data_IF_216995107610
#
_entry.id   IF_216995107610
#
_cell.length_a   1.000
_cell.length_b   1.000
_cell.length_c   1.000
_cell.angle_alpha   90.00
_cell.angle_beta   90.00
_cell.angle_gamma   90.00
#
_symmetry.space_group_name_H-M   'P 1'
#
loop_
_entity.id
_entity.type
_entity.pdbx_description
1 polymer ?
#
# COMPACT_ATOMS: atom_id res chain seq x y z
N UNK A 1 4.44 -23.87 2.83
CA UNK A 1 5.79 -22.77 2.62
C UNK A 1 4.77 -21.68 1.78
N UNK A 2 4.78 -20.08 1.94
CA UNK A 2 3.99 -19.46 0.59
C UNK A 2 5.08 -19.82 -0.69
N UNK A 3 4.06 -19.70 -1.69
CA UNK A 3 4.70 -20.15 -3.00
C UNK A 3 5.13 -19.28 -3.66
N UNK A 4 5.22 -17.65 -3.40
CA UNK A 4 5.71 -16.84 -4.26
C UNK A 4 6.56 -15.94 -2.84
N UNK A 5 7.39 -15.06 -2.72
CA UNK A 5 7.95 -13.92 -1.52
C UNK A 5 8.16 -12.87 -2.47
N UNK A 6 8.27 -12.05 -1.83
CA UNK A 6 9.23 -11.22 -1.56
C UNK A 6 10.50 -10.77 -1.65
N UNK A 7 11.78 -10.43 -2.26
CA UNK A 7 12.91 -10.17 -1.22
C UNK A 7 13.05 -8.84 -1.67
N UNK A 8 13.43 -8.32 -0.82
CA UNK A 8 13.90 -6.68 -0.59
C UNK A 8 15.39 -6.29 -0.03
N UNK A 9 16.11 -6.57 -0.92
CA UNK A 9 17.50 -5.97 -0.84
C UNK A 9 17.63 -4.49 -0.30
N UNK A 10 18.43 -4.54 0.70
CA UNK A 10 18.75 -3.10 1.53
C UNK A 10 19.66 -2.03 0.07
N UNK A 11 19.21 -0.90 -0.17
CA UNK A 11 20.26 0.05 -0.81
C UNK A 11 21.13 0.77 -0.41
N UNK A 12 22.07 0.75 -1.34
CA UNK A 12 23.68 1.24 -0.34
C UNK A 12 23.71 2.49 0.07
N UNK A 13 24.13 2.59 1.62
CA UNK A 13 23.39 4.06 2.46
C UNK A 13 21.93 3.96 2.64
N UNK A 14 21.39 3.34 2.81
CA UNK A 14 19.75 3.31 3.50
C UNK A 14 19.54 2.52 4.51
N UNK A 15 20.43 2.24 5.73
CA UNK A 15 20.42 1.59 6.94
C UNK A 15 19.32 1.99 7.32
N UNK A 16 18.94 2.89 7.74
CA UNK A 16 18.01 3.61 8.68
C UNK A 16 16.65 3.56 7.76
N UNK A 17 16.41 3.59 6.85
CA UNK A 17 15.14 2.85 6.02
C UNK A 17 14.79 1.82 5.84
N UNK A 18 15.89 1.17 6.18
CA UNK A 18 15.37 -0.46 6.37
C UNK A 18 14.86 -0.82 7.81
N UNK A 19 15.62 -0.32 8.50
CA UNK A 19 15.38 -0.39 9.91
C UNK A 19 14.31 0.53 10.24
N UNK A 20 13.52 1.60 9.83
CA UNK A 20 12.67 2.17 9.53
C UNK A 20 11.22 1.66 9.37
N UNK A 21 12.08 0.82 8.24
CA UNK A 21 10.30 0.29 7.42
C UNK A 21 10.77 -1.36 8.44
N UNK A 22 11.30 -1.99 9.21
CA UNK A 22 11.05 -3.13 10.04
C UNK A 22 10.51 -2.83 10.72
N UNK A 23 11.02 -1.71 11.46
CA UNK A 23 10.22 -0.92 13.09
C UNK A 23 7.83 -0.84 12.53
N UNK A 24 8.07 -0.14 11.62
CA UNK A 24 7.02 -0.17 10.76
C UNK A 24 6.52 -1.49 10.56
N UNK A 25 6.43 -2.26 9.87
CA UNK A 25 6.54 -3.72 9.95
C UNK A 25 5.71 -4.46 11.45
N UNK A 26 6.83 -4.10 12.29
CA UNK A 26 6.42 -4.73 14.11
C UNK A 26 5.57 -4.19 14.35
N UNK A 27 5.29 -2.65 14.24
CA UNK A 27 4.14 -1.75 15.00
C UNK A 27 2.76 -2.08 14.22
N UNK A 28 2.71 -2.61 13.05
CA UNK A 28 1.56 -3.00 11.65
C UNK A 28 1.53 -4.40 11.92
N UNK A 29 2.14 -5.51 13.05
CA UNK A 29 1.72 -6.51 12.81
C UNK A 29 0.06 -6.78 12.63
N UNK A 30 -0.67 -6.23 13.28
CA UNK A 30 -2.14 -6.48 13.44
C UNK A 30 -2.73 -6.53 12.00
N UNK A 31 -2.15 -5.86 11.17
CA UNK A 31 -2.68 -5.72 9.87
C UNK A 31 -1.94 -6.07 8.55
N UNK A 32 -0.81 -6.69 8.91
CA UNK A 32 -0.17 -7.65 7.76
C UNK A 32 -0.95 -8.69 6.47
N UNK A 33 -1.01 -8.38 5.76
CA UNK A 33 -1.69 -9.60 5.19
C UNK A 33 -3.16 -8.98 4.32
N UNK A 34 -3.39 -8.14 5.12
CA UNK A 34 -5.01 -6.86 5.60
C UNK A 34 -4.82 -6.20 4.27
N UNK A 35 -3.48 -5.03 5.09
CA UNK A 35 -3.66 -3.72 4.82
C UNK A 35 -2.17 -3.24 4.25
N UNK A 36 -0.88 -4.27 4.58
CA UNK A 36 0.35 -4.06 4.52
C UNK A 36 0.98 -5.64 4.15
N UNK A 37 1.95 -5.65 3.40
CA UNK A 37 2.42 -6.97 3.57
C UNK A 37 3.10 -7.70 4.49
N UNK A 38 2.89 -9.19 4.66
CA UNK A 38 3.32 -9.93 5.79
C UNK A 38 4.74 -10.17 5.71
N UNK A 39 5.63 -9.21 7.15
CA UNK A 39 7.07 -9.34 7.11
C UNK A 39 7.37 -10.97 7.74
N UNK A 40 8.26 -11.72 7.14
CA UNK A 40 8.48 -12.90 7.19
C UNK A 40 9.58 -13.05 8.22
N UNK A 41 10.54 -11.89 7.95
CA UNK A 41 11.86 -11.76 8.74
C UNK A 41 12.93 -11.22 7.57
N UNK A 42 14.45 -10.91 8.18
CA UNK A 42 14.89 -10.26 7.82
C UNK A 42 16.52 -11.07 7.59
N UNK A 43 17.17 -10.75 6.71
CA UNK A 43 18.45 -11.93 6.71
C UNK A 43 19.56 -11.26 5.85
N UNK A 44 20.64 -11.66 5.35
CA UNK A 44 21.70 -11.07 4.73
C UNK A 44 21.90 -11.81 3.44
N UNK A 45 22.23 -11.09 2.32
CA UNK A 45 22.40 -12.09 0.81
C UNK A 45 23.79 -11.32 0.20
N UNK A 46 25.18 -11.83 0.44
CA UNK A 46 26.18 -11.00 -0.13
C UNK A 46 26.65 -9.98 0.70
N UNK A 47 26.48 -10.58 2.04
CA UNK A 47 26.84 -9.05 3.27
C UNK A 47 26.04 -8.11 2.84
N UNK A 48 24.68 -8.23 2.40
CA UNK A 48 23.72 -6.96 2.45
C UNK A 48 22.62 -7.54 2.63
N UNK A 49 21.97 -6.42 3.78
CA UNK A 49 21.05 -6.67 4.80
C UNK A 49 19.72 -6.71 4.06
N UNK A 50 18.83 -7.65 4.06
CA UNK A 50 17.79 -8.19 3.03
C UNK A 50 16.27 -8.22 4.04
N UNK A 51 15.16 -7.83 3.43
CA UNK A 51 13.63 -8.27 4.16
C UNK A 51 13.08 -9.23 3.25
N UNK A 52 12.40 -10.36 4.20
CA UNK A 52 11.61 -11.20 2.90
C UNK A 52 10.12 -11.07 3.42
N UNK A 53 9.35 -10.42 2.43
CA UNK A 53 7.76 -10.03 2.33
C UNK A 53 7.43 -10.94 1.79
N UNK A 54 5.94 -11.11 2.12
CA UNK A 54 4.93 -11.43 1.28
C UNK A 54 4.37 -11.12 0.16
N UNK A 55 4.56 -11.87 -1.42
CA UNK A 55 3.77 -11.19 -2.52
C UNK A 55 2.56 -11.25 -2.16
N UNK A 56 1.89 -9.77 -2.59
CA UNK A 56 0.58 -9.26 -2.32
C UNK A 56 -0.23 -9.68 -3.24
N UNK A 57 0.07 -10.65 -4.26
CA UNK A 57 -0.36 -10.14 -5.71
C UNK A 57 -1.31 -8.78 -6.37
N UNK A 58 -2.49 -9.38 -6.70
CA UNK A 58 -3.39 -8.24 -7.07
C UNK A 58 -2.55 -7.33 -8.51
N UNK A 59 -2.84 -6.11 -8.84
CA UNK A 59 -2.20 -4.99 -9.70
C UNK A 59 -1.92 -4.17 -8.71
N UNK A 60 -0.79 -3.60 -9.52
CA UNK A 60 -0.38 -1.64 -9.11
C UNK A 60 -1.29 -0.78 -9.67
N UNK A 61 -2.10 0.07 -8.91
CA UNK A 61 -3.28 0.97 -9.20
C UNK A 61 -2.75 1.92 -9.91
N UNK A 62 -1.25 2.10 -10.08
CA UNK A 62 -0.83 2.73 -11.45
C UNK A 62 -0.75 2.45 -12.86
N UNK A 63 -1.22 1.20 -12.84
CA UNK A 63 -0.97 0.28 -14.12
C UNK A 63 -2.25 0.15 -14.74
N UNK A 64 -2.28 -0.25 -16.06
CA UNK A 64 -3.81 -0.32 -16.25
C UNK A 64 -4.45 -1.40 -15.70
N UNK A 65 -4.12 -2.39 -15.23
CA UNK A 65 -4.60 -3.64 -14.47
C UNK A 65 -5.63 -3.22 -13.21
N UNK A 66 -4.34 -2.30 -12.31
CA UNK A 66 -4.69 -1.63 -10.92
C UNK A 66 -5.88 -0.89 -11.17
N UNK A 67 -6.02 -0.12 -12.01
CA UNK A 67 -6.75 1.59 -12.64
C UNK A 67 -8.08 1.14 -12.72
N UNK A 68 -8.56 -0.05 -12.27
CA UNK A 68 -10.43 -0.66 -13.17
C UNK A 68 -11.09 -0.32 -12.13
N UNK A 69 -10.99 0.77 -10.88
CA UNK A 69 -11.76 1.13 -9.86
C UNK A 69 -12.59 2.39 -10.64
N UNK A 70 -13.58 2.95 -10.30
CA UNK A 70 -13.73 4.18 -10.29
C UNK A 70 -13.48 5.01 -8.93
N UNK A 71 -13.66 6.26 -9.11
CA UNK A 71 -12.98 7.34 -8.46
C UNK A 71 -13.55 6.94 -6.80
N UNK A 72 -14.98 6.96 -6.97
CA UNK A 72 -15.33 6.82 -4.94
C UNK A 72 -14.95 5.65 -4.83
N UNK A 73 -15.21 4.05 -5.48
CA UNK A 73 -14.62 2.74 -5.19
C UNK A 73 -13.74 2.91 -4.43
N UNK A 74 -12.61 3.41 -5.39
CA UNK A 74 -10.84 3.47 -5.03
C UNK A 74 -10.56 4.66 -3.59
N UNK A 75 -11.22 5.44 -3.56
CA UNK A 75 -11.39 6.73 -2.26
C UNK A 75 -11.94 5.66 -1.11
N UNK A 76 -13.13 5.06 -1.22
CA UNK A 76 -13.62 4.17 0.08
C UNK A 76 -12.76 2.70 0.21
N UNK A 77 -12.00 2.16 -0.32
CA UNK A 77 -11.03 1.37 0.09
C UNK A 77 -9.57 1.96 0.59
N UNK A 78 -9.38 2.90 -0.20
CA UNK A 78 -8.33 3.75 0.35
C UNK A 78 -8.49 4.38 1.82
N UNK A 79 -9.24 4.71 2.04
CA UNK A 79 -9.77 5.16 3.45
C UNK A 79 -9.84 4.27 4.25
N UNK A 80 -10.76 3.17 3.89
CA UNK A 80 -10.33 1.72 4.82
C UNK A 80 -8.91 1.94 5.61
N UNK A 81 -8.16 1.30 4.08
CA UNK A 81 -6.47 1.12 4.48
C UNK A 81 -6.01 1.95 4.75
N UNK A 82 -5.88 3.58 4.67
CA UNK A 82 -5.63 4.55 5.35
C UNK A 82 -5.68 4.57 6.85
N UNK A 83 -7.14 4.22 7.31
CA UNK A 83 -7.85 4.00 8.62
C UNK A 83 -7.13 3.02 9.35
N UNK A 84 -6.90 1.77 8.40
CA UNK A 84 -5.89 0.77 9.58
C UNK A 84 -4.70 1.17 9.82
N UNK A 85 -3.54 1.75 9.15
CA UNK A 85 -2.44 2.49 9.48
C UNK A 85 -2.89 3.18 10.82
N UNK A 86 -3.44 4.53 10.83
CA UNK A 86 -3.78 5.53 11.08
C UNK A 86 -4.09 4.96 12.72
N UNK A 87 -4.87 4.10 13.03
CA UNK A 87 -5.17 3.85 13.87
C UNK A 87 -4.55 3.03 15.00
N UNK A 88 -3.17 2.72 14.43
CA UNK A 88 -1.54 1.97 14.97
C UNK A 88 -0.75 3.12 14.93
N UNK A 89 -1.38 4.36 14.92
CA UNK A 89 -0.69 5.67 15.03
C UNK A 89 0.67 5.83 14.00
N UNK A 90 0.03 5.14 12.97
CA UNK A 90 1.31 5.22 11.35
C UNK A 90 0.52 5.99 10.26
N UNK A 91 1.59 6.77 9.55
CA UNK A 91 1.04 7.18 8.06
C UNK A 91 1.96 6.89 7.23
N UNK A 92 1.18 6.55 6.35
CA UNK A 92 2.13 6.73 5.08
C UNK A 92 2.66 8.06 4.21
N UNK A 93 4.15 7.79 4.27
CA UNK A 93 4.52 9.15 3.81
C UNK A 93 4.99 9.49 2.15
N UNK A 94 5.11 8.36 1.85
CA UNK A 94 5.72 8.27 0.11
C UNK A 94 3.80 8.02 0.00
N UNK A 95 3.70 8.92 -0.71
CA UNK A 95 2.51 8.60 -1.31
C UNK A 95 2.16 9.08 -2.31
N UNK A 96 2.53 7.68 -2.99
CA UNK A 96 2.46 7.85 -4.34
C UNK A 96 1.74 6.48 -4.77
N UNK A 97 0.70 6.71 -5.99
CA UNK A 97 0.31 5.33 -6.77
C UNK A 97 1.18 3.68 -7.17
N UNK A 98 1.69 3.96 -7.34
CA UNK A 98 2.71 2.80 -7.06
C UNK A 98 3.03 1.37 -6.44
N UNK A 99 2.79 2.45 -4.99
CA UNK A 99 3.03 2.11 -3.57
C UNK A 99 1.25 1.58 -3.08
N UNK A 100 0.61 1.55 -4.02
CA UNK A 100 -0.97 1.25 -3.55
C UNK A 100 -0.93 -0.43 -4.70
N UNK A 101 -1.45 -1.42 -4.10
CA UNK A 101 -1.73 -2.96 -5.12
C UNK A 101 -3.24 -2.71 -4.76
N UNK A 102 -4.28 -2.77 -6.00
CA UNK A 102 -5.46 -3.67 -5.71
C UNK A 102 -5.05 -5.14 -5.26
N UNK A 103 -5.80 -5.63 -4.58
CA UNK A 103 -6.13 -6.95 -4.40
C UNK A 103 -7.04 -7.38 -3.85
N UNK A 104 -7.80 -8.34 -4.72
CA UNK A 104 -8.99 -9.47 -4.44
C UNK A 104 -8.95 -10.64 -4.09
N UNK A 105 -9.31 -10.69 -2.79
CA UNK A 105 -9.06 -11.89 -2.25
C UNK A 105 -10.78 -12.20 -1.80
N UNK A 106 -11.37 -13.27 -1.76
CA UNK A 106 -12.56 -14.17 -1.26
C UNK A 106 -13.59 -13.35 -1.71
N UNK A 107 -13.36 -12.80 -3.27
CA UNK A 107 -13.97 -11.99 -3.93
C UNK A 107 -14.10 -10.20 -3.51
N UNK A 108 -13.50 -9.94 -2.45
CA UNK A 108 -13.68 -8.74 -1.59
C UNK A 108 -11.82 -8.20 -2.14
N UNK A 109 -12.34 -6.49 -2.78
CA UNK A 109 -11.38 -5.49 -3.08
C UNK A 109 -10.77 -5.31 -1.69
N UNK A 110 -9.56 -4.93 -1.79
CA UNK A 110 -8.93 -4.35 -0.98
C UNK A 110 -7.14 -3.26 -1.70
N UNK A 111 -7.24 -2.46 -0.59
CA UNK A 111 -5.51 -1.68 -0.72
C UNK A 111 -4.96 -2.48 0.21
N UNK A 112 -3.96 -3.01 -0.72
CA UNK A 112 -2.28 -3.00 0.31
C UNK A 112 -1.58 -2.30 -0.04
N UNK A 113 -1.05 -1.76 0.65
CA UNK A 113 0.52 -0.19 0.41
C UNK A 113 1.59 -1.18 1.32
N UNK A 114 2.78 -0.95 -0.11
CA UNK A 114 3.50 -1.72 0.29
C UNK A 114 5.01 -0.37 0.39
N UNK A 115 5.54 -0.93 -0.14
CA UNK A 115 7.44 -0.05 0.64
C UNK A 115 6.69 0.77 2.16
N UNK A 116 7.24 0.12 3.03
CA UNK A 116 6.91 1.63 4.30
C UNK A 116 8.28 1.70 5.33
N UNK A 117 9.09 2.60 3.34
CA UNK A 117 10.55 2.91 3.80
C UNK A 117 10.51 4.40 4.89
N UNK A 118 9.48 4.77 4.09
CA UNK A 118 9.23 6.14 4.51
C UNK A 118 7.56 6.30 5.62
N UNK A 119 7.31 6.10 6.82
CA UNK A 119 6.81 6.20 7.56
C UNK A 119 6.77 7.53 8.98
N UNK A 120 5.58 8.27 9.08
CA UNK A 120 5.49 9.01 10.10
C UNK A 120 4.98 7.67 11.46
N UNK A 121 5.49 7.39 12.41
CA UNK A 121 5.36 6.45 13.68
C UNK A 121 4.91 6.71 14.64
N UNK A 122 4.64 8.26 14.98
CA UNK A 122 4.74 8.95 15.90
C UNK A 122 3.15 9.84 15.85
N UNK A 123 2.05 9.25 15.05
CA UNK A 123 0.63 9.84 14.81
C UNK A 123 -0.20 10.10 15.93
N UNK A 124 -0.95 11.13 16.71
CA UNK A 124 -1.45 11.18 17.47
C UNK A 124 -2.61 10.78 17.83
N UNK A 125 -3.82 10.40 18.14
CA UNK A 125 -4.46 9.55 18.22
C UNK A 125 -5.83 10.94 17.95
N UNK A 126 -5.09 12.11 18.33
CA UNK A 126 -6.38 13.46 17.49
C UNK A 126 -6.45 13.34 16.31
N UNK A 127 -5.31 13.16 16.02
CA UNK A 127 -5.36 13.32 14.35
C UNK A 127 -5.67 12.07 13.44
N UNK A 128 -5.65 11.05 13.77
CA UNK A 128 -5.91 9.71 13.09
C UNK A 128 -6.90 9.60 11.82
N UNK A 129 -8.06 10.11 12.23
CA UNK A 129 -9.52 10.27 11.36
C UNK A 129 -9.34 11.47 10.05
N UNK A 130 -8.27 12.40 10.80
CA UNK A 130 -7.86 13.86 9.90
C UNK A 130 -6.74 13.14 8.58
N UNK A 131 -5.53 12.67 9.59
CA UNK A 131 -4.96 12.09 8.69
C UNK A 131 -5.15 10.91 7.48
N UNK A 132 -5.90 10.07 7.55
CA UNK A 132 -6.34 9.29 7.20
C UNK A 132 -7.40 9.60 5.76
N UNK A 133 -8.19 10.49 6.41
CA UNK A 133 -9.16 11.46 5.32
C UNK A 133 -8.20 11.98 4.58
N UNK A 134 -7.23 13.15 4.82
CA UNK A 134 -6.44 13.54 3.70
C UNK A 134 -5.49 13.08 3.09
N UNK A 135 -5.51 11.88 2.99
CA UNK A 135 -4.40 10.80 2.36
C UNK A 135 -4.84 10.38 1.48
N UNK A 136 -5.96 9.43 1.62
CA UNK A 136 -7.20 8.93 0.94
C UNK A 136 -7.27 10.04 -0.33
N UNK A 137 -7.59 11.25 0.64
CA UNK A 137 -8.18 12.67 -0.44
C UNK A 137 -7.33 13.19 -1.45
N UNK A 138 -6.04 12.93 -0.98
CA UNK A 138 -5.08 13.33 -1.96
C UNK A 138 -4.68 12.28 -3.08
N UNK A 139 -4.45 10.68 -2.67
CA UNK A 139 -3.99 9.82 -3.39
C UNK A 139 -5.46 9.79 -4.57
N UNK A 140 -6.26 10.22 -4.01
CA UNK A 140 -7.58 10.19 -5.10
C UNK A 140 -7.60 10.96 -5.99
N UNK A 141 -7.21 11.93 -5.60
CA UNK A 141 -6.92 13.31 -6.58
C UNK A 141 -5.96 12.89 -7.54
N UNK A 142 -4.86 12.21 -7.26
CA UNK A 142 -3.52 11.36 -8.08
C UNK A 142 -4.34 10.28 -8.87
N UNK A 143 -5.09 9.12 -8.84
CA UNK A 143 -6.03 8.68 -9.17
C UNK A 143 -6.82 9.00 -10.34
N UNK A 144 -7.65 9.79 -9.95
CA UNK A 144 -8.25 10.31 -10.86
C UNK A 144 -7.74 11.25 -12.13
N UNK A 145 -6.50 11.96 -11.60
CA UNK A 145 -5.29 12.24 -12.86
C UNK A 145 -4.86 11.01 -13.81
N UNK A 146 -4.72 9.93 -13.42
CA UNK A 146 -3.85 9.04 -13.79
C UNK A 146 -5.27 8.17 -15.02
N UNK A 147 -6.08 8.41 -14.17
CA UNK A 147 -7.49 7.29 -15.03
C UNK A 147 -7.88 8.74 -16.39
N UNK A 148 -7.75 10.24 -16.15
CA UNK A 148 -7.96 10.86 -17.04
C UNK A 148 -6.66 10.95 -18.38
N UNK A 149 -5.66 10.64 -17.33
CA UNK A 149 -4.53 10.23 -18.72
C UNK A 149 -4.86 8.86 -19.20
N UNK A 150 -5.14 8.21 -18.79
CA UNK A 150 -5.29 6.53 -19.10
C UNK A 150 -6.74 7.03 -20.77
N UNK A 151 -7.10 7.43 -20.10
CA UNK A 151 -8.56 7.85 -20.93
C UNK A 151 -8.10 8.68 -22.47
N UNK A 152 -7.17 9.87 -21.87
CA UNK A 152 -6.95 10.61 -23.07
C UNK A 152 -5.71 9.20 -23.93
N UNK A 153 -5.25 8.65 -23.31
CA UNK A 153 -4.08 8.02 -24.14
C UNK A 153 -5.17 6.74 -24.83
N UNK A 154 -6.10 6.25 -24.99
CA UNK A 154 -7.44 5.68 -25.47
C UNK A 154 -7.01 4.11 -24.48
N UNK A 155 -6.27 4.27 -23.55
CA UNK A 155 -5.76 2.68 -22.98
C UNK A 155 -6.79 2.59 -21.80
N UNK A 156 -7.80 3.33 -21.11
CA UNK A 156 -8.43 3.16 -20.07
C UNK A 156 -9.17 1.39 -20.16
N UNK A 157 -9.12 0.56 -19.30
CA UNK A 157 -9.25 -0.59 -19.25
C UNK A 157 -10.92 -0.38 -18.40
N UNK A 158 -12.08 -0.91 -18.84
CA UNK A 158 -13.71 -1.29 -18.18
C UNK A 158 -13.42 -1.15 -17.02
N UNK A 159 -14.45 -0.27 -16.28
CA UNK A 159 -14.40 -0.30 -14.77
C UNK A 159 -14.70 -1.88 -14.02
N UNK A 160 -14.53 -1.95 -13.22
CA UNK A 160 -14.75 -2.79 -12.41
C UNK A 160 -15.98 -2.49 -10.97
N UNK A 161 -17.10 -3.27 -10.90
CA UNK A 161 -17.89 -2.48 -9.73
C UNK A 161 -17.80 -3.44 -8.60
N UNK A 162 -17.39 -2.40 -7.42
CA UNK A 162 -17.10 -3.32 -6.18
C UNK A 162 -18.51 -4.01 -5.96
N UNK A 163 -18.85 -5.18 -5.66
CA UNK A 163 -19.51 -6.35 -5.00
C UNK A 163 -20.02 -5.73 -3.62
N UNK A 164 -21.12 -4.81 -3.92
CA UNK A 164 -21.83 -4.38 -2.68
C UNK A 164 -22.83 -5.89 -2.06
N UNK A 165 -22.28 -6.60 -1.00
CA UNK A 165 -22.41 -7.54 -0.40
C UNK A 165 -22.60 -7.16 1.25
#
# INVERSE_FOLDING_TARGET
MPEKIVFKKQKEGWDEELDREKAAYAKLRPIQGITVPRFYGATAYNDTRAMILSDVGGACVASLEGAVLDEKDFSQLLYKATMNLTNLGVSHDDSKLDNLHLVTEDGKDKIIMVELERVDMDLSEDDFAFAAQSKADFLTRQYRSHLRTLEYDGVLLPKRLLDSK
#
